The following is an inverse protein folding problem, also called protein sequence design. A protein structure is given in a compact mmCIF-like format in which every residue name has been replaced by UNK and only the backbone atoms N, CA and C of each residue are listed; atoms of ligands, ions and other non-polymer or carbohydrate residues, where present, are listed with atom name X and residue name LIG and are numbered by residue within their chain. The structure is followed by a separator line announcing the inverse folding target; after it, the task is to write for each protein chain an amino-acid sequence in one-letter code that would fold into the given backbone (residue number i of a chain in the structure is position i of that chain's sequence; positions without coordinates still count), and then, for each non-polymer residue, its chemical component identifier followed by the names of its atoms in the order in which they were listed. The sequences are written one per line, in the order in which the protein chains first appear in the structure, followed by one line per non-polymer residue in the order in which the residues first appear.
data_IF_895483726363
#
_entry.id   IF_895483726363
#
_cell.length_a   1.000
_cell.length_b   1.000
_cell.length_c   1.000
_cell.angle_alpha   90.00
_cell.angle_beta   90.00
_cell.angle_gamma   90.00
#
_symmetry.space_group_name_H-M   'P 1'
#
loop_
_entity.id
_entity.type
_entity.pdbx_description
1 polymer ?
#
# COMPACT_ATOMS: atom_id res chain seq x y z
N UNK A 1 -9.34 9.49 -15.97
CA UNK A 1 -10.47 10.55 -15.29
C UNK A 1 -11.61 9.85 -14.60
N UNK A 2 -12.51 8.93 -15.89
CA UNK A 2 -13.51 8.40 -15.49
C UNK A 2 -13.25 7.00 -14.46
N UNK A 3 -11.85 6.41 -14.59
CA UNK A 3 -11.33 4.76 -14.00
C UNK A 3 -10.88 5.53 -12.45
N UNK A 4 -10.90 6.66 -12.09
CA UNK A 4 -10.39 7.22 -10.76
C UNK A 4 -11.71 7.57 -9.92
N UNK A 5 -12.58 7.50 -10.23
CA UNK A 5 -13.83 7.48 -9.37
C UNK A 5 -14.54 6.55 -9.15
N UNK A 6 -14.53 5.28 -10.25
CA UNK A 6 -14.96 4.09 -9.96
C UNK A 6 -14.01 3.13 -8.78
N UNK A 7 -12.69 3.48 -9.36
CA UNK A 7 -11.82 2.77 -8.68
C UNK A 7 -11.99 3.21 -7.00
N UNK A 8 -12.36 4.78 -6.70
CA UNK A 8 -12.32 5.33 -5.26
C UNK A 8 -14.14 5.06 -4.81
N UNK A 9 -14.72 4.97 -5.85
CA UNK A 9 -16.39 3.73 -5.08
C UNK A 9 -16.31 2.20 -4.59
N UNK A 10 -14.76 1.97 -5.43
CA UNK A 10 -14.51 0.50 -4.58
C UNK A 10 -14.27 0.61 -3.04
N UNK A 11 -13.00 1.79 -3.54
CA UNK A 11 -12.49 2.25 -1.90
C UNK A 11 -13.41 2.62 -1.15
N UNK A 12 -14.49 3.20 -0.86
CA UNK A 12 -15.73 3.44 0.26
C UNK A 12 -16.31 2.22 0.06
N UNK A 13 -16.69 1.72 -0.71
CA UNK A 13 -17.54 -0.22 -0.62
C UNK A 13 -16.82 -0.75 0.30
N UNK A 14 -15.32 -1.10 0.27
CA UNK A 14 -14.73 -1.84 1.42
C UNK A 14 -14.00 -0.99 1.95
N UNK A 15 -13.58 -0.46 2.18
CA UNK A 15 -13.23 0.58 3.62
C UNK A 15 -14.10 1.91 4.49
N UNK A 16 -15.39 2.19 3.89
CA UNK A 16 -15.96 2.60 4.52
C UNK A 16 -15.72 4.47 4.03
N UNK A 17 -14.71 5.23 3.57
CA UNK A 17 -14.16 6.83 2.93
C UNK A 17 -13.60 6.32 3.08
N UNK A 18 -13.23 7.15 2.35
CA UNK A 18 -11.55 7.82 1.50
C UNK A 18 -11.78 9.66 1.46
N UNK A 19 -10.75 10.34 1.34
CA UNK A 19 -10.81 11.68 1.50
C UNK A 19 -9.59 12.04 0.29
N UNK A 20 -9.97 13.08 -0.57
CA UNK A 20 -9.11 13.95 -1.43
C UNK A 20 -8.09 14.69 -0.90
N UNK A 21 -6.84 14.04 -1.04
CA UNK A 21 -5.56 14.97 -0.43
C UNK A 21 -5.02 15.36 -1.73
N UNK A 22 -5.24 16.84 -2.56
CA UNK A 22 -4.58 17.46 -3.20
C UNK A 22 -3.80 17.66 -3.44
N UNK A 23 -2.48 17.71 -4.19
CA UNK A 23 -2.64 17.02 -5.72
C UNK A 23 -2.31 15.31 -5.99
N UNK A 24 -2.37 14.21 -4.23
CA UNK A 24 -1.21 13.34 -4.55
C UNK A 24 -2.63 12.20 -4.47
N UNK A 25 -3.61 12.48 -4.62
CA UNK A 25 -4.67 11.49 -4.91
C UNK A 25 -5.52 11.17 -3.56
N UNK A 26 -6.21 9.78 -2.92
CA UNK A 26 -7.27 9.72 -1.97
C UNK A 26 -6.51 8.74 -0.71
N UNK A 27 -6.46 9.57 0.32
CA UNK A 27 -6.45 8.54 1.92
C UNK A 27 -7.73 8.01 2.33
N UNK A 28 -7.34 6.80 2.77
CA UNK A 28 -8.08 6.08 3.64
C UNK A 28 -7.74 5.07 4.59
N UNK A 29 -8.56 4.60 5.43
CA UNK A 29 -8.18 3.75 6.55
C UNK A 29 -8.48 2.57 6.62
N UNK A 30 -7.31 1.31 6.75
CA UNK A 30 -7.80 -0.03 6.46
C UNK A 30 -7.00 -1.00 7.74
N UNK A 31 -7.79 -1.48 8.45
CA UNK A 31 -6.98 -1.89 9.71
C UNK A 31 -6.35 -0.82 10.18
N UNK A 32 -6.65 0.22 10.98
CA UNK A 32 -5.90 0.92 11.35
C UNK A 32 -4.84 1.52 10.81
N UNK A 33 -4.28 0.60 9.59
CA UNK A 33 -3.18 1.96 9.02
C UNK A 33 -3.66 2.54 7.95
N UNK A 34 -3.04 4.12 7.55
CA UNK A 34 -3.03 4.56 6.51
C UNK A 34 -2.85 4.26 4.98
N UNK A 35 -3.71 4.09 4.62
CA UNK A 35 -3.46 3.78 2.99
C UNK A 35 -3.85 5.20 1.73
N UNK A 36 -2.80 5.13 0.77
CA UNK A 36 -3.19 6.24 -0.28
C UNK A 36 -3.13 5.51 -1.49
N UNK A 37 -4.07 6.08 -2.31
CA UNK A 37 -4.13 5.53 -3.37
C UNK A 37 -3.50 6.88 -4.43
N UNK A 38 -3.10 6.43 -5.16
CA UNK A 38 -2.09 7.70 -5.89
C UNK A 38 -2.72 7.84 -7.03
N UNK A 39 -3.10 9.08 -7.59
CA UNK A 39 -3.29 9.64 -8.80
C UNK A 39 -2.42 9.46 -9.80
N UNK A 40 -1.92 8.16 -11.11
CA UNK A 40 -1.37 7.85 -11.99
C UNK A 40 -1.34 8.96 -12.96
N UNK A 41 -0.25 9.49 -13.60
CA UNK A 41 -0.18 10.02 -14.83
C UNK A 41 -0.07 9.19 -15.84
N UNK A 42 -0.05 8.09 -15.59
CA UNK A 42 -0.36 6.91 -16.76
C UNK A 42 -1.93 6.30 -16.66
N UNK A 43 -2.36 6.29 -17.46
CA UNK A 43 -3.69 5.42 -18.14
C UNK A 43 -3.57 4.32 -17.59
N UNK A 44 -2.92 3.67 -17.33
CA UNK A 44 -2.78 1.82 -16.92
C UNK A 44 -2.36 1.60 -16.09
N UNK A 45 -2.19 2.60 -14.79
CA UNK A 45 -1.65 1.96 -13.32
C UNK A 45 -2.24 2.17 -12.44
N UNK A 46 -2.53 1.27 -11.65
CA UNK A 46 -2.87 2.10 -10.47
C UNK A 46 -1.93 1.94 -9.18
N UNK A 47 -2.09 2.62 -8.39
CA UNK A 47 -0.70 2.60 -7.08
C UNK A 47 -1.24 2.71 -5.82
N UNK A 48 -1.22 1.37 -4.77
CA UNK A 48 -1.57 1.89 -3.89
C UNK A 48 -0.27 2.03 -2.73
N UNK A 49 -0.53 2.26 -1.92
CA UNK A 49 0.58 2.53 -1.02
C UNK A 49 0.37 2.67 1.18
N UNK A 50 1.16 1.65 1.91
CA UNK A 50 0.66 2.30 2.93
C UNK A 50 1.83 3.21 3.50
N UNK A 51 1.44 4.46 2.94
CA UNK A 51 3.15 5.27 3.35
C UNK A 51 3.86 5.48 4.97
N UNK A 52 3.27 5.33 5.62
CA UNK A 52 3.97 5.54 7.03
C UNK A 52 3.13 4.59 8.06
N UNK A 53 3.82 3.45 7.95
CA UNK A 53 3.69 2.15 8.87
C UNK A 53 4.05 2.60 9.69
N UNK A 54 5.71 3.09 10.28
CA UNK A 54 6.17 3.12 11.30
C UNK A 54 7.58 4.01 11.30
N UNK A 55 8.54 4.58 11.89
CA UNK A 55 9.41 4.78 11.62
C UNK A 55 11.05 3.72 11.61
N UNK A 56 11.84 3.93 11.08
CA UNK A 56 12.83 3.33 11.10
C UNK A 56 13.53 3.38 11.76
N UNK A 57 13.92 4.62 12.75
CA UNK A 57 14.62 4.55 13.82
C UNK A 57 14.14 3.93 14.83
N UNK A 58 13.07 2.95 14.96
CA UNK A 58 12.27 2.50 16.29
C UNK A 58 12.94 1.43 16.52
N UNK A 59 13.61 0.58 14.90
CA UNK A 59 14.64 -0.62 15.75
C UNK A 59 16.10 -0.90 14.61
N UNK A 60 16.56 -1.94 15.25
CA UNK A 60 17.84 -1.99 14.95
C UNK A 60 17.79 -2.30 13.55
N UNK A 61 18.65 -1.20 12.72
CA UNK A 61 19.19 -0.97 11.21
C UNK A 61 19.34 -2.29 10.58
N UNK A 62 20.01 -3.28 11.05
CA UNK A 62 20.51 -4.94 10.27
C UNK A 62 18.96 -5.90 10.84
N UNK A 63 18.37 -5.37 11.82
CA UNK A 63 16.79 -6.18 11.62
C UNK A 63 16.15 -6.06 10.82
N UNK A 64 16.19 -4.43 10.59
CA UNK A 64 15.19 -3.73 9.76
C UNK A 64 15.29 -4.20 8.31
N UNK A 65 16.56 -4.13 8.09
CA UNK A 65 16.74 -4.51 6.37
C UNK A 65 16.79 -5.84 6.43
N UNK A 66 17.22 -6.72 7.20
CA UNK A 66 16.09 -8.05 7.08
C UNK A 66 15.07 -8.01 6.88
N UNK A 67 14.42 -7.61 7.42
CA UNK A 67 12.78 -7.77 7.85
C UNK A 67 12.16 -7.71 6.35
N UNK A 68 12.78 -6.49 6.20
CA UNK A 68 12.53 -5.39 4.46
C UNK A 68 12.77 -6.44 3.30
N UNK A 69 13.84 -7.17 3.40
CA UNK A 69 14.40 -7.83 2.26
C UNK A 69 13.94 -8.80 2.12
N UNK A 70 13.55 -9.86 3.30
CA UNK A 70 12.26 -10.97 3.37
C UNK A 70 11.03 -11.00 3.08
N UNK A 71 10.29 -9.82 3.64
CA UNK A 71 9.08 -9.52 2.94
C UNK A 71 9.42 -8.79 1.50
N UNK A 72 10.30 -8.02 0.66
CA UNK A 72 10.28 -8.06 -0.29
C UNK A 72 10.42 -9.38 -1.14
N UNK A 73 10.78 -10.29 -0.58
CA UNK A 73 11.41 -11.43 -1.49
C UNK A 73 10.20 -12.77 -1.62
N UNK A 74 9.28 -12.65 0.05
CA UNK A 74 8.33 -13.57 -0.13
C UNK A 74 7.18 -13.12 -0.16
N UNK A 75 6.53 -11.42 -0.13
CA UNK A 75 5.61 -11.15 -0.25
C UNK A 75 4.94 -10.76 -1.73
N UNK A 76 4.35 -11.33 -2.86
CA UNK A 76 3.97 -10.91 -3.97
C UNK A 76 3.80 -9.81 -4.34
N UNK A 77 4.23 -9.05 -5.43
CA UNK A 77 3.74 -7.79 -5.89
C UNK A 77 3.81 -6.52 -4.64
N UNK A 78 4.64 -6.72 -3.43
CA UNK A 78 4.38 -5.57 -2.76
C UNK A 78 6.30 -5.39 -2.82
N UNK A 79 6.08 -3.67 -2.66
CA UNK A 79 7.82 -3.18 -2.64
C UNK A 79 7.94 -2.57 -1.30
N UNK A 80 8.76 -2.74 -0.23
CA UNK A 80 9.15 -2.01 1.22
C UNK A 80 10.36 -1.39 0.43
N UNK A 81 10.20 -0.25 1.52
CA UNK A 81 11.24 0.94 1.12
C UNK A 81 11.29 1.90 2.39
N UNK A 82 12.50 2.45 2.71
CA UNK A 82 12.73 3.41 3.84
C UNK A 82 12.11 4.46 3.06
N UNK A 83 11.55 5.55 3.44
CA UNK A 83 11.43 6.96 2.76
C UNK A 83 13.03 7.76 3.26
N UNK A 84 13.20 9.17 2.53
CA UNK A 84 13.78 10.15 2.42
C UNK A 84 13.84 10.83 4.09
N UNK A 85 12.11 10.51 4.57
CA UNK A 85 12.12 11.21 6.10
C UNK A 85 12.01 9.70 7.24
N UNK A 86 12.81 9.11 7.27
CA UNK A 86 12.86 7.99 7.74
C UNK A 86 11.75 6.83 7.81
N UNK A 87 10.77 7.07 6.89
CA UNK A 87 9.66 5.97 7.68
C UNK A 87 9.97 5.09 6.62
N UNK A 88 8.97 3.56 6.91
CA UNK A 88 8.69 2.64 5.82
C UNK A 88 7.26 2.37 5.61
N UNK A 89 7.54 2.14 4.58
CA UNK A 89 6.87 2.37 3.19
C UNK A 89 6.28 1.41 2.63
N UNK A 90 5.23 1.18 1.99
CA UNK A 90 5.29 -0.31 1.31
C UNK A 90 3.98 0.17 0.20
N UNK A 91 4.74 -0.53 -0.97
CA UNK A 91 3.76 -0.18 -2.39
C UNK A 91 2.92 -1.42 -2.82
N UNK A 92 2.17 -1.05 -3.74
CA UNK A 92 1.48 -1.82 -4.62
C UNK A 92 1.16 -1.28 -5.85
N UNK A 93 2.60 -1.75 -6.95
CA UNK A 93 1.29 -1.05 -8.46
C UNK A 93 1.09 -2.66 -9.63
N UNK A 94 0.16 -1.79 -10.01
CA UNK A 94 -0.87 -2.74 -10.55
C UNK A 94 -0.74 -2.45 -12.35
N UNK A 95 -0.94 -3.18 -13.19
CA UNK A 95 -0.89 -2.78 -14.32
C UNK A 95 -2.03 -3.23 -14.68
N UNK A 96 -3.12 -2.19 -15.29
CA UNK A 96 -5.04 -2.42 -15.59
C UNK A 96 -4.67 -3.47 -17.38
N UNK A 97 -5.44 -4.53 -17.06
CA UNK A 97 -4.97 -4.91 -18.07
C UNK A 97 -6.61 -5.36 -18.42
N UNK A 98 -6.70 -5.46 -19.99
CA UNK A 98 -8.03 -5.71 -20.21
C UNK A 98 -9.20 -6.56 -19.98
N UNK A 99 -10.59 -6.06 -19.40
CA UNK A 99 -11.49 -7.30 -19.02
C UNK A 99 -11.50 -7.57 -17.64
N UNK A 100 -10.44 -7.13 -16.93
CA UNK A 100 -10.12 -7.09 -15.22
C UNK A 100 -11.36 -5.90 -14.90
N UNK A 101 -11.73 -6.34 -13.37
CA UNK A 101 -12.68 -5.71 -12.37
C UNK A 101 -11.59 -4.91 -11.47
N UNK A 102 -12.36 -3.35 -11.09
CA UNK A 102 -12.15 -3.11 -10.10
C UNK A 102 -12.35 -3.60 -9.17
N UNK A 103 -13.61 -4.00 -8.62
CA UNK A 103 -14.42 -4.78 -7.70
C UNK A 103 -13.47 -5.95 -7.28
N UNK A 104 -12.63 -6.48 -8.26
CA UNK A 104 -11.86 -7.85 -7.70
C UNK A 104 -10.26 -7.04 -7.41
N UNK A 105 -9.81 -6.30 -8.07
CA UNK A 105 -9.04 -5.81 -8.23
C UNK A 105 -8.13 -5.22 -6.95
N UNK A 106 -8.77 -4.41 -6.47
CA UNK A 106 -9.00 -2.88 -5.66
C UNK A 106 -9.10 -4.04 -4.60
N UNK A 107 -9.97 -4.19 -3.90
CA UNK A 107 -10.04 -5.04 -2.48
C UNK A 107 -8.69 -6.30 -2.70
N UNK A 108 -8.13 -7.13 -4.01
CA UNK A 108 -6.92 -7.91 -3.71
C UNK A 108 -5.82 -6.84 -3.39
N UNK A 109 -5.61 -5.79 -4.20
CA UNK A 109 -4.33 -5.10 -3.42
C UNK A 109 -4.23 -4.21 -1.90
N UNK A 110 -5.58 -4.22 -1.70
CA UNK A 110 -5.45 -3.24 -0.01
C UNK A 110 -5.16 -4.89 0.67
N UNK A 111 -5.91 -5.77 0.47
CA UNK A 111 -5.29 -7.25 1.42
C UNK A 111 -3.92 -7.69 1.28
N UNK A 112 -3.35 -7.59 -0.09
CA UNK A 112 -2.28 -7.95 0.11
C UNK A 112 -1.11 -6.65 0.57
N UNK A 113 -1.76 -5.19 0.88
CA UNK A 113 -0.63 -4.51 1.42
C UNK A 113 -1.10 -4.59 2.88
N UNK A 114 -1.55 -4.73 3.64
CA UNK A 114 -2.49 -5.27 5.07
C UNK A 114 -1.89 -6.07 5.36
N UNK A 115 -1.98 -7.43 4.72
CA UNK A 115 -0.93 -8.59 4.87
C UNK A 115 0.52 -8.99 5.12
N UNK A 116 1.06 -7.74 3.86
CA UNK A 116 2.17 -7.35 3.99
C UNK A 116 2.94 -6.43 4.88
N UNK A 117 1.91 -5.29 5.53
CA UNK A 117 2.50 -4.72 6.73
C UNK A 117 2.33 -5.87 8.04
N UNK A 118 1.80 -6.37 8.38
CA UNK A 118 1.52 -7.97 9.62
C UNK A 118 2.44 -8.86 9.26
N UNK A 119 3.13 -8.92 8.07
CA UNK A 119 4.35 -9.86 7.98
C UNK A 119 5.08 -9.13 8.27
N UNK A 120 5.60 -8.11 7.95
CA UNK A 120 6.73 -7.07 8.11
C UNK A 120 6.87 -6.92 10.32
N UNK A 121 5.64 -6.66 10.31
CA UNK A 121 5.49 -6.00 11.69
C UNK A 121 5.60 -7.66 12.78
N UNK A 122 5.52 -8.49 12.04
CA UNK A 122 5.39 -9.95 13.07
C UNK A 122 6.53 -10.34 12.89
N UNK A 123 7.98 -10.15 11.85
CA UNK A 123 9.11 -10.38 11.50
C UNK A 123 9.87 -9.21 12.41
N UNK A 124 9.85 -8.25 12.72
CA UNK A 124 10.12 -7.04 13.45
C UNK A 124 9.83 -7.26 15.11
N UNK A 125 8.82 -8.16 15.23
CA UNK A 125 8.68 -8.29 16.49
C UNK A 125 8.93 -10.43 16.84
N UNK A 126 9.03 -10.70 16.16
CA UNK A 126 9.67 -11.91 16.52
C UNK A 126 11.31 -12.25 17.36
N UNK A 127 11.31 -11.98 18.24
CA UNK A 127 12.70 -12.04 19.29
C UNK A 127 13.62 -13.53 18.84
#
# INVERSE_FOLDING_TARGET
MENEFEIVDVIKKVCGNAEYMSPLGWHFIFNEKHFFYTKSNGKDLIRFSIPHLFYASDYDEARLTAAINETNRNVKYIKVVVLECGSVSLGYDHKIVEGERYETIVPHIINALDFASQYLIDKLNRI
#
